data_IF_576396004065
#
_entry.id   IF_576396004065
#
_cell.length_a   1.000
_cell.length_b   1.000
_cell.length_c   1.000
_cell.angle_alpha   90.00
_cell.angle_beta   90.00
_cell.angle_gamma   90.00
#
_symmetry.space_group_name_H-M   'P 1'
#
loop_
_entity.id
_entity.type
_entity.pdbx_description
1 polymer ?
#
# COMPACT_ATOMS: atom_id res chain seq x y z
N UNK A 1 3.17 23.20 21.24
CA UNK A 1 3.04 22.24 20.37
C UNK A 1 3.62 23.29 19.08
N UNK A 2 4.85 23.18 19.39
CA UNK A 2 5.65 24.03 18.36
C UNK A 2 6.06 23.45 16.73
N UNK A 3 4.88 23.67 16.13
CA UNK A 3 5.24 22.71 14.86
C UNK A 3 6.48 23.73 13.90
N UNK A 4 7.67 22.94 14.01
CA UNK A 4 8.91 22.62 13.64
C UNK A 4 8.86 23.21 11.78
N UNK A 5 8.76 24.80 11.19
CA UNK A 5 8.39 24.55 9.93
C UNK A 5 9.57 24.28 9.04
N UNK A 6 10.71 23.52 9.47
CA UNK A 6 11.48 22.64 8.21
C UNK A 6 11.35 21.32 8.23
N UNK A 7 9.76 21.01 8.44
CA UNK A 7 9.67 19.88 8.21
C UNK A 7 9.38 19.88 6.65
N UNK A 8 9.85 19.07 5.59
CA UNK A 8 10.26 18.51 4.21
C UNK A 8 8.44 18.23 4.16
N UNK A 9 7.85 18.97 2.78
CA UNK A 9 6.56 18.44 2.31
C UNK A 9 6.22 16.94 2.66
N UNK A 10 5.91 16.26 3.39
CA UNK A 10 5.17 14.88 3.15
C UNK A 10 3.74 14.55 2.01
N UNK A 11 3.96 13.91 0.93
CA UNK A 11 3.11 13.35 0.19
C UNK A 11 2.34 12.65 1.31
N UNK A 12 1.03 12.62 0.65
CA UNK A 12 -0.17 11.29 1.29
C UNK A 12 -0.35 10.64 -0.03
N UNK A 13 -0.67 9.73 -0.13
CA UNK A 13 -1.18 8.58 -1.51
C UNK A 13 -1.77 7.65 -0.72
N UNK A 14 -2.48 6.70 -1.64
CA UNK A 14 -3.16 5.45 -1.57
C UNK A 14 -2.60 4.10 -2.33
N UNK A 15 -3.04 3.07 -1.88
CA UNK A 15 -2.16 2.23 -2.77
C UNK A 15 -3.09 1.06 -2.74
N UNK A 16 -3.85 0.21 -3.34
CA UNK A 16 -4.49 -0.85 -3.43
C UNK A 16 -3.70 -1.97 -4.31
N UNK A 17 -3.54 -2.60 -3.21
CA UNK A 17 -2.59 -4.24 -3.81
C UNK A 17 -2.96 -4.90 -4.43
N UNK A 18 -4.49 -4.98 -4.76
CA UNK A 18 -4.85 -5.41 -6.02
C UNK A 18 -5.61 -4.93 -7.61
N UNK A 19 -5.19 -3.50 -6.96
CA UNK A 19 -5.06 -3.28 -8.50
C UNK A 19 -4.03 -3.07 -9.56
N UNK A 20 -4.31 -2.78 -10.85
CA UNK A 20 -3.31 -2.91 -11.96
C UNK A 20 -1.77 -1.53 -11.57
N UNK A 21 -0.21 -2.03 -11.81
CA UNK A 21 0.33 -1.04 -11.53
C UNK A 21 -0.69 0.37 -12.62
N UNK A 22 -0.35 1.22 -12.00
CA UNK A 22 -0.60 2.41 -12.89
C UNK A 22 0.97 2.72 -13.57
N UNK A 23 0.67 3.41 -14.55
CA UNK A 23 2.05 3.88 -15.36
C UNK A 23 3.21 4.56 -14.31
N UNK A 24 4.16 4.41 -14.54
CA UNK A 24 5.30 4.75 -13.93
C UNK A 24 5.06 5.92 -13.91
N UNK A 25 5.74 6.63 -12.61
CA UNK A 25 5.14 7.81 -12.04
C UNK A 25 7.01 8.52 -11.03
N UNK A 26 7.71 8.39 -11.94
CA UNK A 26 9.41 8.64 -11.41
C UNK A 26 9.70 9.81 -10.57
N UNK A 27 9.69 9.68 -9.24
CA UNK A 27 9.92 10.76 -8.17
C UNK A 27 11.11 11.31 -8.77
N UNK A 28 11.21 12.74 -9.12
CA UNK A 28 11.60 13.87 -9.77
C UNK A 28 12.76 14.10 -8.06
N UNK A 29 12.31 13.75 -7.24
CA UNK A 29 13.58 14.05 -5.91
C UNK A 29 13.22 12.63 -4.65
N UNK A 30 14.03 12.58 -3.83
CA UNK A 30 13.47 12.05 -2.49
C UNK A 30 12.61 12.79 -2.16
N UNK A 31 11.51 11.91 -1.30
CA UNK A 31 9.93 12.21 -1.24
C UNK A 31 9.59 11.15 -0.09
N UNK A 32 9.69 11.70 0.97
CA UNK A 32 8.74 11.21 2.05
C UNK A 32 7.23 11.18 1.85
N UNK A 33 6.51 9.80 1.99
CA UNK A 33 5.39 9.57 1.85
C UNK A 33 4.57 8.94 2.46
N UNK A 34 3.31 8.88 3.14
CA UNK A 34 2.71 8.34 4.20
C UNK A 34 0.93 7.94 3.12
N UNK A 35 1.10 6.38 2.89
CA UNK A 35 0.46 5.98 2.00
C UNK A 35 -0.87 4.87 2.54
N UNK A 36 -1.67 5.18 3.03
CA UNK A 36 -2.66 4.43 3.34
C UNK A 36 -2.97 3.17 1.84
N UNK A 37 -2.37 1.46 2.77
CA UNK A 37 -2.97 0.49 2.16
C UNK A 37 -4.16 0.26 2.30
N UNK A 38 -4.84 -0.27 0.90
CA UNK A 38 -5.90 -1.57 0.92
C UNK A 38 -5.75 -2.40 0.31
N UNK A 39 -6.79 -3.73 0.63
CA UNK A 39 -6.75 -4.71 -0.17
C UNK A 39 -8.35 -4.71 -0.44
N UNK A 40 -8.78 -5.24 -1.65
CA UNK A 40 -10.33 -5.52 -1.90
C UNK A 40 -11.01 -4.23 -1.65
N UNK A 41 -10.40 -3.10 -1.49
CA UNK A 41 -11.60 -1.85 -1.50
C UNK A 41 -11.53 -1.95 -0.02
N UNK A 42 -10.53 -2.70 0.93
CA UNK A 42 -10.42 -2.49 2.79
C UNK A 42 -9.01 -1.48 3.09
N UNK A 43 -9.72 -0.56 3.94
CA UNK A 43 -7.97 -0.04 4.72
C UNK A 43 -7.56 -1.49 5.33
N UNK A 44 -6.26 -1.65 5.18
CA UNK A 44 -5.46 -2.52 5.51
C UNK A 44 -4.39 -1.69 6.65
N UNK A 45 -3.93 -0.59 6.52
CA UNK A 45 -3.16 0.24 7.61
C UNK A 45 -2.42 1.29 6.75
N UNK A 46 -1.99 2.41 7.54
CA UNK A 46 -1.11 3.21 7.04
C UNK A 46 0.35 3.16 6.96
N UNK A 47 1.30 3.38 6.10
CA UNK A 47 3.00 3.09 5.90
C UNK A 47 3.36 4.41 6.17
N UNK A 48 4.72 4.56 6.17
CA UNK A 48 5.49 5.86 6.35
C UNK A 48 6.65 5.46 5.40
N UNK A 49 7.00 5.63 4.15
CA UNK A 49 8.45 5.57 3.37
C UNK A 49 9.09 6.63 3.08
N UNK A 50 10.14 6.98 2.84
CA UNK A 50 11.09 7.61 2.09
C UNK A 50 11.69 7.04 0.57
N UNK A 51 10.82 7.21 -0.48
CA UNK A 51 11.56 6.85 -1.77
C UNK A 51 13.01 7.75 -2.04
N UNK A 52 13.89 6.85 -2.76
CA UNK A 52 14.87 7.77 -3.68
C UNK A 52 14.32 8.15 -4.77
N UNK A 53 15.26 9.43 -5.11
CA UNK A 53 14.96 9.94 -6.54
C UNK A 53 15.12 8.69 -7.81
N UNK A 54 14.13 9.14 -8.91
CA UNK A 54 14.25 8.20 -9.58
C UNK A 54 13.30 6.82 -9.39
N UNK A 55 12.92 6.86 -8.14
CA UNK A 55 11.79 5.67 -7.66
C UNK A 55 10.70 5.53 -8.52
N UNK A 56 10.57 4.64 -9.25
CA UNK A 56 8.39 4.52 -9.75
C UNK A 56 8.15 4.28 -8.01
N UNK A 57 6.87 5.46 -8.07
CA UNK A 57 6.08 5.84 -6.89
C UNK A 57 5.23 4.30 -6.60
N UNK A 58 4.22 3.61 -7.33
CA UNK A 58 3.60 2.73 -7.26
C UNK A 58 4.33 1.44 -6.69
N UNK A 59 5.15 1.45 -7.38
CA UNK A 59 6.21 -0.26 -7.40
C UNK A 59 6.98 0.38 -5.65
N UNK A 60 7.46 1.46 -5.67
CA UNK A 60 8.12 1.85 -4.38
C UNK A 60 7.28 1.42 -3.16
N UNK A 61 6.26 2.22 -3.33
CA UNK A 61 5.16 1.54 -2.41
C UNK A 61 4.31 0.43 -2.12
N UNK A 62 4.27 -0.16 -3.24
CA UNK A 62 4.01 -1.92 -3.10
C UNK A 62 5.15 -2.20 -1.81
N UNK A 63 6.06 -2.09 -2.50
CA UNK A 63 7.70 -2.93 -1.59
C UNK A 63 7.42 -2.66 -0.33
N UNK A 64 7.47 -1.07 -0.07
CA UNK A 64 7.05 -0.58 1.20
C UNK A 64 5.88 -1.55 1.96
N UNK A 65 4.90 -1.69 1.52
CA UNK A 65 3.60 -1.97 2.13
C UNK A 65 3.61 -3.50 2.29
N UNK A 66 4.58 -4.05 1.81
CA UNK A 66 4.82 -5.75 1.73
C UNK A 66 5.80 -5.95 2.61
N UNK A 67 6.99 -5.06 2.95
CA UNK A 67 7.79 -5.55 3.76
C UNK A 67 7.25 -4.60 5.17
N UNK A 68 5.92 -3.27 5.37
CA UNK A 68 5.64 -3.22 6.58
C UNK A 68 4.46 -3.74 7.38
N UNK A 69 3.56 -4.39 6.41
CA UNK A 69 2.11 -4.93 6.19
C UNK A 69 2.25 -6.49 6.13
N UNK A 70 3.22 -6.90 5.03
CA UNK A 70 3.02 -8.31 5.25
C UNK A 70 2.25 -9.35 5.21
N UNK A 71 2.29 -9.34 6.85
CA UNK A 71 1.77 -10.31 7.39
C UNK A 71 0.07 -10.01 7.50
N UNK A 72 -0.72 -9.14 7.56
CA UNK A 72 -1.95 -8.49 7.74
C UNK A 72 -1.91 -9.01 6.21
N UNK A 73 -1.34 -8.38 5.10
CA UNK A 73 -1.48 -8.61 3.78
C UNK A 73 -1.90 -9.80 3.79
N UNK A 74 -0.87 -10.96 3.58
CA UNK A 74 -1.57 -12.79 3.91
C UNK A 74 -2.30 -13.18 4.64
N UNK A 75 -2.46 -12.63 5.64
CA UNK A 75 -3.65 -13.18 6.34
C UNK A 75 -4.97 -12.38 5.99
N UNK A 76 -5.28 -10.88 5.41
CA UNK A 76 -6.23 -10.74 5.05
C UNK A 76 -6.98 -11.22 3.64
N UNK A 77 -5.67 -11.90 2.61
CA UNK A 77 -5.74 -13.01 0.81
C UNK A 77 -6.07 -14.16 1.87
N UNK A 78 -5.55 -14.57 2.83
CA UNK A 78 -6.31 -16.20 3.18
C UNK A 78 -7.41 -16.23 3.74
N UNK A 79 -8.04 -15.04 4.02
CA UNK A 79 -9.24 -14.81 5.29
C UNK A 79 -10.24 -14.94 4.03
N UNK A 80 -9.84 -13.92 3.03
CA UNK A 80 -10.50 -13.72 1.52
C UNK A 80 -10.44 -15.07 0.54
N UNK A 81 -9.62 -15.85 0.35
CA UNK A 81 -9.58 -17.01 0.10
C UNK A 81 -10.47 -18.03 0.70
N UNK A 82 -10.19 -18.38 2.21
CA UNK A 82 -11.41 -19.28 2.94
C UNK A 82 -12.77 -18.90 2.49
N UNK A 83 -12.86 -17.18 2.58
CA UNK A 83 -14.68 -16.98 2.03
C UNK A 83 -14.90 -16.79 1.22
N UNK A 84 -14.24 -17.37 0.33
CA UNK A 84 -14.40 -17.50 -1.43
C UNK A 84 -15.12 -19.15 -1.13
N UNK A 85 -14.08 -19.94 -0.55
CA UNK A 85 -14.35 -21.15 -0.57
C UNK A 85 -15.78 -21.76 0.10
N UNK A 86 -16.16 -21.07 0.47
CA UNK A 86 -17.37 -21.38 1.88
C UNK A 86 -18.80 -21.03 0.91
N UNK A 87 -18.53 -20.21 0.48
CA UNK A 87 -19.89 -20.06 -1.18
C UNK A 87 -19.66 -20.60 -2.17
N UNK A 88 -19.23 -21.86 -2.30
CA UNK A 88 -19.41 -22.95 -3.11
C UNK A 88 -20.59 -24.02 -3.11
N UNK A 89 -21.87 -24.07 -3.28
CA UNK A 89 -22.68 -24.95 -3.02
C UNK A 89 -21.97 -26.25 -3.16
N UNK A 90 -22.52 -26.88 -2.56
CA UNK A 90 -21.66 -28.18 -2.76
C UNK A 90 -22.29 -28.64 -4.24
N UNK A 91 -21.83 -29.34 -5.11
CA UNK A 91 -21.86 -30.14 -6.45
C UNK A 91 -22.82 -31.41 -5.78
N UNK A 92 -23.96 -31.46 -6.46
CA UNK A 92 -24.86 -32.21 -5.67
C UNK A 92 -24.66 -33.50 -7.24
#
# INVERSE_FOLDING_TARGET
>A
MVIDPKQAPIQVAQVDMDAPDSPPANLPRATSVLALVRMHGHPLGVIGTRLPAGSDLPTGLRTAACTQLGSQLAEHARRDWTGRDRRRPPSA
#
